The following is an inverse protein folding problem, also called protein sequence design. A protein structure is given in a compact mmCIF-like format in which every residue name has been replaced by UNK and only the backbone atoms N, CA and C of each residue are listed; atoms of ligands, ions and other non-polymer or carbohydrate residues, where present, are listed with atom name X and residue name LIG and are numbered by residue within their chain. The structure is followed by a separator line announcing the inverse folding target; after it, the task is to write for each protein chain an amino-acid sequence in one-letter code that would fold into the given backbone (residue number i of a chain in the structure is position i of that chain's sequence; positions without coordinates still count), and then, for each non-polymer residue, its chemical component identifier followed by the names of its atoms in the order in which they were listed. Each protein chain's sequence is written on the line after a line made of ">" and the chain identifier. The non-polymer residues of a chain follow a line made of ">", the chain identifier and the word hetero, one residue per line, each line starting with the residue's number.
data_IF_067428641765
#
_entry.id   IF_067428641765
#
_cell.length_a   1.000
_cell.length_b   1.000
_cell.length_c   1.000
_cell.angle_alpha   90.00
_cell.angle_beta   90.00
_cell.angle_gamma   90.00
#
_symmetry.space_group_name_H-M   'P 1'
#
loop_
_entity.id
_entity.type
_entity.pdbx_description
1 polymer ?
#
# COMPACT_ATOMS: atom_id res chain seq x y z
N UNK A 1 17.21 -2.81 -1.90
CA UNK A 1 16.84 -1.84 -2.86
C UNK A 1 15.77 -2.64 -3.49
N UNK A 2 14.38 -1.62 -3.17
CA UNK A 2 13.07 -2.02 -3.43
C UNK A 2 12.56 -1.97 -5.50
N UNK A 3 11.46 -2.45 -5.58
CA UNK A 3 11.64 -2.20 -7.08
C UNK A 3 11.01 -1.25 -7.54
N UNK A 4 10.46 -0.38 -6.63
CA UNK A 4 9.77 0.89 -6.62
C UNK A 4 11.19 1.91 -6.48
N UNK A 5 11.90 1.83 -5.72
CA UNK A 5 12.94 2.49 -5.98
C UNK A 5 14.13 2.37 -7.10
N UNK A 6 13.80 1.24 -7.55
CA UNK A 6 15.24 1.17 -8.80
C UNK A 6 14.08 1.81 -9.64
N UNK A 7 12.61 1.89 -10.01
CA UNK A 7 11.77 2.65 -10.93
C UNK A 7 11.93 4.34 -10.75
N UNK A 8 11.96 4.69 -9.72
CA UNK A 8 12.65 5.92 -9.44
C UNK A 8 13.78 6.63 -10.43
N UNK A 9 14.71 5.96 -10.26
CA UNK A 9 16.40 6.05 -10.19
C UNK A 9 16.60 5.46 -11.94
N UNK A 10 15.41 4.72 -12.42
CA UNK A 10 15.55 4.79 -13.79
C UNK A 10 14.66 5.82 -14.36
N UNK A 11 13.46 6.16 -13.84
CA UNK A 11 12.52 6.99 -14.63
C UNK A 11 13.46 8.89 -14.37
N UNK A 12 14.39 9.30 -13.13
CA UNK A 12 14.90 10.49 -13.41
C UNK A 12 15.96 10.34 -14.21
N UNK A 13 16.80 9.04 -14.86
CA UNK A 13 17.68 8.98 -15.74
C UNK A 13 17.27 9.16 -17.13
N UNK A 14 15.46 8.42 -17.06
CA UNK A 14 15.14 7.83 -18.33
C UNK A 14 14.16 8.33 -18.55
N UNK A 15 13.59 9.55 -18.71
CA UNK A 15 12.39 9.90 -18.97
C UNK A 15 10.89 9.28 -19.65
N UNK A 16 11.10 8.60 -20.47
CA UNK A 16 10.61 7.93 -21.17
C UNK A 16 10.34 6.21 -21.08
N UNK A 17 11.33 6.11 -19.95
CA UNK A 17 11.01 4.59 -20.10
C UNK A 17 9.90 4.49 -19.64
N UNK A 18 9.80 2.76 -19.71
CA UNK A 18 8.05 2.08 -19.47
C UNK A 18 8.63 1.25 -18.93
N UNK A 19 8.17 0.82 -17.80
CA UNK A 19 8.52 0.03 -16.11
C UNK A 19 6.99 -0.74 -16.39
N UNK A 20 7.11 -2.32 -16.31
CA UNK A 20 6.45 -3.01 -15.89
C UNK A 20 6.81 -3.51 -14.74
N UNK A 21 6.40 -3.71 -13.98
CA UNK A 21 6.59 -4.34 -12.23
C UNK A 21 5.76 -5.54 -11.93
N UNK A 22 6.27 -6.48 -11.67
CA UNK A 22 6.12 -7.81 -11.16
C UNK A 22 6.33 -7.99 -9.79
N UNK A 23 5.03 -8.36 -9.15
CA UNK A 23 5.47 -8.48 -7.67
C UNK A 23 4.49 -10.32 -7.11
N UNK A 24 4.84 -10.53 -5.92
CA UNK A 24 3.84 -11.50 -5.09
C UNK A 24 3.03 -10.54 -4.75
N UNK A 25 3.39 -9.86 -3.93
CA UNK A 25 2.42 -8.69 -3.20
C UNK A 25 1.27 -7.79 -4.06
N UNK A 26 0.48 -7.80 -4.27
CA UNK A 26 -1.00 -6.77 -4.33
C UNK A 26 -1.31 -6.00 -3.72
N UNK A 27 -0.91 -5.62 -2.30
CA UNK A 27 -1.72 -5.35 -1.26
C UNK A 27 -1.85 -3.87 -2.07
N UNK A 28 -3.02 -3.35 -1.68
CA UNK A 28 -3.12 -1.45 -2.27
C UNK A 28 -2.31 -0.59 -2.12
N UNK A 29 -1.36 -0.63 -0.83
CA UNK A 29 -0.34 0.10 -0.60
C UNK A 29 0.93 -0.09 -0.85
N UNK A 30 1.15 -1.63 -1.70
CA UNK A 30 2.07 -2.10 -2.41
C UNK A 30 1.76 -1.38 -3.80
N UNK A 31 0.63 -1.51 -4.85
CA UNK A 31 0.05 -0.89 -5.85
C UNK A 31 0.01 0.39 -5.99
N UNK A 32 -0.26 1.24 -5.29
CA UNK A 32 0.31 2.38 -4.76
C UNK A 32 1.20 3.27 -4.66
N UNK A 33 1.99 2.23 -3.92
CA UNK A 33 3.91 2.60 -3.86
C UNK A 33 4.20 2.50 -5.19
N UNK A 34 3.94 1.65 -6.27
CA UNK A 34 4.38 1.33 -7.63
C UNK A 34 4.49 2.29 -8.56
N UNK A 35 2.35 2.58 -8.54
CA UNK A 35 2.13 3.42 -9.32
C UNK A 35 2.72 5.15 -9.26
N UNK A 36 2.73 5.60 -7.75
CA UNK A 36 3.15 6.92 -7.58
C UNK A 36 5.09 6.67 -7.63
N UNK A 37 5.86 5.70 -7.74
CA UNK A 37 6.94 4.93 -8.38
C UNK A 37 7.12 5.80 -10.04
N UNK A 38 5.70 6.00 -10.52
CA UNK A 38 5.70 6.37 -12.22
C UNK A 38 5.45 4.52 -13.12
N UNK A 39 5.36 3.86 -12.22
CA UNK A 39 5.49 2.52 -13.26
C UNK A 39 4.43 2.88 -14.25
N UNK A 40 4.28 2.37 -15.43
CA UNK A 40 3.74 2.07 -16.51
C UNK A 40 2.63 0.76 -16.51
N UNK A 41 3.23 0.07 -16.34
CA UNK A 41 2.43 -1.10 -15.67
C UNK A 41 2.77 -2.02 -14.20
N UNK A 42 1.84 -3.16 -13.61
CA UNK A 42 1.86 -3.89 -12.29
C UNK A 42 1.36 -4.94 -12.65
N UNK A 43 1.50 -6.38 -12.65
CA UNK A 43 0.99 -7.55 -13.10
C UNK A 43 1.91 -8.29 -11.63
N UNK A 44 0.84 -8.77 -11.07
CA UNK A 44 1.28 -10.12 -10.55
C UNK A 44 1.89 -11.07 -10.89
N UNK A 45 3.14 -11.70 -10.23
CA UNK A 45 4.30 -12.90 -10.33
C UNK A 45 3.29 -14.34 -10.98
N UNK A 46 2.37 -14.32 -10.51
CA UNK A 46 1.03 -15.04 -11.01
C UNK A 46 0.69 -15.63 -11.79
N UNK A 47 0.88 -13.90 -12.90
CA UNK A 47 -0.22 -13.65 -14.04
C UNK A 47 0.50 -14.68 -15.26
N UNK A 48 -0.53 -14.95 -15.77
CA UNK A 48 -0.09 -16.17 -16.88
C UNK A 48 0.65 -15.56 -18.43
N UNK A 49 1.48 -15.95 -18.62
CA UNK A 49 2.37 -15.78 -20.13
C UNK A 49 1.80 -15.32 -21.12
N UNK A 50 0.61 -14.79 -21.58
CA UNK A 50 -0.17 -14.25 -22.60
C UNK A 50 -0.57 -12.69 -21.89
N UNK A 51 -0.80 -12.59 -20.29
CA UNK A 51 -1.55 -11.20 -20.08
C UNK A 51 0.07 -10.51 -19.72
N UNK A 52 1.27 -11.24 -19.16
CA UNK A 52 2.58 -10.49 -19.54
C UNK A 52 3.22 -10.03 -20.84
N UNK A 53 3.18 -10.74 -21.80
CA UNK A 53 3.24 -10.70 -23.23
C UNK A 53 2.40 -9.45 -23.84
N UNK A 54 1.29 -9.09 -22.97
CA UNK A 54 0.76 -8.19 -23.45
C UNK A 54 0.71 -7.00 -22.47
N UNK A 55 1.16 -7.05 -21.53
CA UNK A 55 1.63 -5.96 -20.46
C UNK A 55 2.52 -4.93 -21.44
N UNK A 56 3.91 -6.25 -22.16
CA UNK A 56 5.02 -5.22 -22.67
C UNK A 56 4.37 -4.93 -24.16
N UNK A 57 3.89 -5.57 -24.83
CA UNK A 57 3.14 -5.22 -26.11
C UNK A 57 2.57 -3.68 -25.80
N UNK A 58 1.69 -3.73 -24.80
CA UNK A 58 0.99 -2.29 -24.69
C UNK A 58 1.79 -1.46 -23.91
N UNK A 59 3.05 -1.20 -23.03
CA UNK A 59 3.95 -0.24 -23.10
C UNK A 59 4.89 0.03 -23.92
N UNK A 60 5.13 -0.60 -24.92
CA UNK A 60 5.72 -0.55 -25.96
C UNK A 60 5.05 0.35 -26.81
N UNK A 61 3.66 -0.05 -26.94
CA UNK A 61 2.96 1.32 -27.79
C UNK A 61 2.58 2.37 -26.99
N UNK A 62 3.38 2.86 -25.56
CA UNK A 62 3.46 3.90 -24.69
C UNK A 62 2.23 4.23 -24.43
N UNK A 63 1.41 2.73 -23.96
CA UNK A 63 0.14 2.71 -22.91
C UNK A 63 0.60 1.94 -21.78
N UNK A 64 -0.58 2.68 -20.65
CA UNK A 64 -0.27 1.83 -19.26
C UNK A 64 -1.16 0.41 -19.52
N UNK A 65 -0.61 -0.21 -18.72
CA UNK A 65 -1.65 -1.58 -18.21
C UNK A 65 -1.16 -2.30 -16.67
N UNK A 66 -2.60 -1.96 -16.37
CA UNK A 66 -2.90 -2.72 -15.61
C UNK A 66 -4.25 -3.51 -15.62
N UNK A 67 -3.91 -4.61 -14.87
CA UNK A 67 -5.46 -5.73 -15.09
C UNK A 67 -6.49 -4.90 -14.02
N UNK A 68 -7.93 -5.02 -14.75
CA UNK A 68 -8.82 -5.16 -13.51
C UNK A 68 -8.70 -5.29 -12.00
N UNK A 69 -8.25 -6.37 -11.81
CA UNK A 69 -8.14 -6.16 -9.98
C UNK A 69 -6.77 -5.38 -9.80
N UNK A 70 -6.35 -5.29 -10.27
CA UNK A 70 -5.07 -4.21 -10.00
C UNK A 70 -5.67 -2.42 -10.34
N UNK A 71 -6.38 -2.66 -11.50
CA UNK A 71 -7.48 -0.90 -11.60
C UNK A 71 -8.63 -0.97 -10.36
N UNK A 72 -9.07 -1.98 -10.04
CA UNK A 72 -9.97 -1.52 -9.01
C UNK A 72 -8.99 -1.13 -7.49
N UNK A 73 -7.84 -1.83 -7.01
CA UNK A 73 -7.34 -1.29 -6.00
C UNK A 73 -6.57 -0.34 -6.28
N UNK A 74 -6.22 0.59 -7.55
CA UNK A 74 -6.00 1.88 -7.53
C UNK A 74 -6.88 2.94 -6.93
N UNK A 75 -7.82 2.55 -7.86
CA UNK A 75 -9.71 3.62 -8.02
C UNK A 75 -9.96 3.71 -6.23
N UNK A 76 -9.76 2.31 -5.56
CA UNK A 76 -10.19 2.14 -4.10
C UNK A 76 -9.03 2.75 -3.64
N UNK A 77 -8.35 2.69 -3.57
CA UNK A 77 -6.84 3.89 -2.62
C UNK A 77 -7.14 5.49 -3.13
N UNK A 78 -7.64 5.83 -4.11
CA UNK A 78 -8.24 7.32 -4.24
C UNK A 78 -9.33 7.57 -3.59
N UNK A 79 -10.04 6.87 -3.14
CA UNK A 79 -11.46 7.30 -2.40
C UNK A 79 -11.07 7.04 -0.69
N UNK A 80 -10.03 6.07 -0.31
CA UNK A 80 -10.15 6.29 0.80
C UNK A 80 -9.06 6.85 1.63
N UNK A 81 -9.02 7.45 3.09
CA UNK A 81 -8.23 8.01 3.84
C UNK A 81 -6.74 7.63 4.00
N UNK A 82 -5.96 8.48 4.00
CA UNK A 82 -4.19 7.62 4.14
C UNK A 82 -4.06 7.75 5.57
N UNK A 83 -3.93 6.29 6.36
CA UNK A 83 -3.18 6.79 7.58
C UNK A 83 -2.00 7.34 7.40
N UNK A 84 -0.99 8.49 8.33
CA UNK A 84 0.08 9.11 8.81
C UNK A 84 0.97 7.87 9.24
N UNK A 85 2.48 8.23 9.34
CA UNK A 85 3.41 6.99 9.79
C UNK A 85 3.16 6.70 11.25
N UNK A 86 2.56 7.78 12.09
CA UNK A 86 2.00 7.41 13.58
C UNK A 86 1.17 6.55 13.68
N UNK A 87 -0.02 7.11 12.81
CA UNK A 87 -1.69 6.30 12.88
C UNK A 87 -0.73 4.90 12.17
N UNK A 88 -0.36 4.72 11.68
CA UNK A 88 0.11 3.41 11.55
C UNK A 88 0.90 2.26 12.31
N UNK A 89 2.01 2.92 12.76
CA UNK A 89 2.18 2.61 14.81
C UNK A 89 1.55 2.34 15.47
N UNK A 90 0.93 2.92 15.81
CA UNK A 90 -0.43 2.63 16.44
C UNK A 90 -0.96 1.77 16.08
N UNK A 91 -1.52 1.67 15.08
CA UNK A 91 -2.17 0.45 14.12
C UNK A 91 -1.84 -0.37 14.70
N UNK A 92 -0.31 -1.03 14.18
CA UNK A 92 0.81 -1.71 14.56
C UNK A 92 0.50 -2.62 16.08
N UNK A 93 0.95 -1.47 16.81
CA UNK A 93 0.85 -1.37 18.37
C UNK A 93 -0.91 -2.57 18.28
N UNK A 94 -1.82 -1.98 17.76
CA UNK A 94 -2.75 -2.88 17.83
C UNK A 94 -3.02 -4.27 17.23
N UNK A 95 -2.10 -5.10 16.17
CA UNK A 95 -2.32 -5.75 15.72
C UNK A 95 -1.08 -6.43 16.27
N UNK A 96 -0.35 -6.67 17.45
CA UNK A 96 0.40 -7.10 18.38
C UNK A 96 -0.43 -7.13 19.48
N UNK A 97 -1.74 -7.07 19.56
CA UNK A 97 -2.67 -7.12 21.12
C UNK A 97 -2.07 -6.22 22.20
N UNK A 98 -1.53 -5.12 21.47
CA UNK A 98 -1.06 -4.32 22.85
C UNK A 98 -2.01 -3.33 23.82
N UNK A 99 -2.37 -3.66 24.83
CA UNK A 99 -3.30 -2.19 25.16
C UNK A 99 -3.03 -0.99 24.59
N UNK A 100 -3.48 0.26 24.91
CA UNK A 100 -3.18 1.85 24.97
C UNK A 100 -2.15 1.84 25.79
N UNK A 101 -1.94 1.74 27.06
CA UNK A 101 -1.20 1.75 27.64
C UNK A 101 0.10 1.48 27.27
N UNK A 102 0.66 0.17 26.79
CA UNK A 102 1.48 -0.52 26.22
C UNK A 102 2.30 0.35 24.87
N UNK A 103 1.28 0.55 24.01
CA UNK A 103 1.36 1.18 22.63
C UNK A 103 2.21 2.81 23.50
N UNK A 104 1.43 3.48 24.05
CA UNK A 104 1.89 4.70 24.75
C UNK A 104 3.05 4.75 25.09
N UNK A 105 3.38 3.79 25.90
CA UNK A 105 5.03 3.80 26.62
C UNK A 105 5.72 3.21 25.45
N UNK A 106 5.26 2.30 24.15
CA UNK A 106 6.42 2.23 23.00
C UNK A 106 6.73 3.60 22.19
N UNK A 107 5.54 4.37 22.38
CA UNK A 107 5.61 5.57 21.44
C UNK A 107 6.31 7.00 22.13
N UNK A 108 6.16 6.74 23.39
CA UNK A 108 6.84 7.71 24.38
C UNK A 108 5.68 8.74 23.97
N UNK A 109 4.05 8.55 24.36
CA UNK A 109 3.37 9.43 24.07
C UNK A 109 2.05 9.32 25.36
N UNK A 110 1.38 10.11 25.78
CA UNK A 110 0.17 9.71 26.84
C UNK A 110 -1.33 8.76 26.22
N UNK A 111 -1.27 7.74 27.31
CA UNK A 111 -2.70 7.08 27.09
C UNK A 111 -3.74 7.21 26.36
N UNK A 112 -4.00 8.83 26.55
CA UNK A 112 -4.89 9.72 26.27
C UNK A 112 -4.89 9.89 24.68
N UNK A 113 -3.56 10.07 24.51
CA UNK A 113 -3.02 10.46 23.07
C UNK A 113 -3.62 9.53 21.82
N UNK A 114 -2.98 7.94 22.98
CA UNK A 114 -3.19 6.86 21.65
C UNK A 114 -4.79 6.76 21.60
N UNK A 115 -5.75 6.92 22.73
CA UNK A 115 -7.06 6.91 22.00
C UNK A 115 -7.60 7.55 21.23
N UNK A 116 -7.11 8.87 20.98
CA UNK A 116 -6.97 9.76 19.84
C UNK A 116 -7.11 9.23 18.45
N UNK A 117 -5.82 9.10 18.71
CA UNK A 117 -5.26 7.97 17.48
C UNK A 117 -6.20 6.98 17.00
N UNK A 118 -6.31 6.06 18.10
CA UNK A 118 -6.97 5.29 17.67
C UNK A 118 -8.73 5.49 16.88
N UNK A 119 -9.53 6.73 17.79
CA UNK A 119 -10.75 7.01 16.60
C UNK A 119 -10.30 7.62 15.74
N UNK A 120 -9.26 8.24 15.10
CA UNK A 120 -9.03 8.94 14.28
C UNK A 120 -8.58 7.73 12.89
N UNK A 121 -8.02 7.05 13.61
CA UNK A 121 -8.41 5.23 12.59
C UNK A 121 -9.43 4.79 12.37
N UNK A 122 -9.48 4.19 13.34
CA UNK A 122 -11.22 4.03 12.74
C UNK A 122 -12.03 4.74 11.93
N UNK A 123 -12.45 6.39 11.97
CA UNK A 123 -12.88 7.05 10.97
C UNK A 123 -12.37 7.26 10.01
N UNK A 124 -10.78 6.86 9.92
CA UNK A 124 -10.00 7.57 8.37
C UNK A 124 -10.18 5.95 7.91
N UNK A 125 -10.57 4.98 9.07
CA UNK A 125 -10.54 3.49 8.18
C UNK A 125 -11.84 2.94 7.24
N UNK A 126 -12.84 3.72 7.97
CA UNK A 126 -14.17 3.78 7.81
C UNK A 126 -15.02 2.26 8.51
N UNK A 127 -14.31 1.94 10.05
CA UNK A 127 -14.68 0.60 10.39
C UNK A 127 -15.26 1.13 12.02
N UNK A 128 -15.51 0.66 12.62
CA UNK A 128 -16.54 0.91 13.99
C UNK A 128 -15.77 0.00 15.59
N UNK A 129 -14.36 -0.68 14.68
CA UNK A 129 -14.15 -1.27 16.30
C UNK A 129 -12.33 -1.81 15.75
N UNK A 130 -11.74 -1.99 17.03
CA UNK A 130 -10.36 -1.83 17.09
C UNK A 130 -10.01 -3.37 16.20
N UNK A 131 -10.65 -4.40 16.50
CA UNK A 131 -10.19 -5.86 15.55
C UNK A 131 -10.78 -5.28 13.76
N UNK A 132 -11.67 -4.69 13.33
CA UNK A 132 -11.80 -4.35 12.09
C UNK A 132 -11.00 -3.34 11.70
N UNK A 133 -10.10 -2.38 12.81
CA UNK A 133 -9.16 -1.32 12.06
C UNK A 133 -7.71 -2.67 11.64
N UNK A 134 -7.71 -3.68 12.23
CA UNK A 134 -6.30 -4.09 12.21
C UNK A 134 -6.42 -5.02 10.77
N UNK A 135 -7.72 -5.65 10.83
CA UNK A 135 -8.30 -6.49 9.53
C UNK A 135 -8.05 -5.28 8.29
N UNK A 136 -8.57 -4.27 8.19
CA UNK A 136 -9.05 -3.29 7.43
C UNK A 136 -7.34 -3.09 7.13
N UNK A 137 -6.45 -2.38 8.49
CA UNK A 137 -5.17 -2.13 7.94
C UNK A 137 -4.41 -3.53 7.21
N UNK A 138 -4.46 -4.70 7.43
CA UNK A 138 -4.04 -5.69 6.78
C UNK A 138 -4.13 -5.97 5.41
N UNK A 139 -5.43 -5.90 5.27
CA UNK A 139 -6.57 -6.10 4.38
C UNK A 139 -5.98 -4.77 2.85
N UNK A 140 -5.35 -3.89 3.43
CA UNK A 140 -4.82 -2.92 2.91
C UNK A 140 -3.29 -2.24 2.60
N UNK A 141 -2.74 -3.78 3.29
CA UNK A 141 -1.35 -3.38 3.72
C UNK A 141 -0.48 -2.43 3.69
N UNK A 142 -0.78 -2.35 5.22
CA UNK A 142 -0.64 -1.26 6.06
C UNK A 142 0.36 -1.24 6.98
N UNK A 143 0.57 -2.59 7.22
CA UNK A 143 0.59 -3.59 8.59
C UNK A 143 1.68 -4.31 7.78
N UNK A 144 2.93 -4.11 8.05
CA UNK A 144 4.23 -5.15 7.17
C UNK A 144 3.98 -6.54 8.41
N UNK A 145 3.75 -7.61 7.28
CA UNK A 145 4.33 -9.16 8.04
C UNK A 145 5.56 -8.60 8.54
N UNK A 146 6.12 -9.55 9.71
CA UNK A 146 7.20 -9.92 9.66
C UNK A 146 7.96 -10.77 8.87
#
# INVERSE_FOLDING_TARGET
>A
MHGTEVAKHILSRFEHARLLLFSVDETEEDIHRAVSAGVSGYLPKSAPRPQVLSGVRALAAGRRFFPEPIREKIQQRRSHATLSEREVEVVSGMARGLSNKLIAAELGVSAETVKTFVARILEKLGVEDRTQAVIAAMNRGLLKGK
#
